data_IF_441083891965
#
_entry.id   IF_441083891965
#
_cell.length_a   1.000
_cell.length_b   1.000
_cell.length_c   1.000
_cell.angle_alpha   90.00
_cell.angle_beta   90.00
_cell.angle_gamma   90.00
#
_symmetry.space_group_name_H-M   'P 1'
#
loop_
_entity.id
_entity.type
_entity.pdbx_description
1 polymer ?
#
# COMPACT_ATOMS: atom_id res chain seq x y z
N UNK A 1 -24.06 15.39 -4.49
CA UNK A 1 -24.00 14.53 -3.47
C UNK A 1 -22.78 14.05 -3.13
N UNK A 2 -22.26 14.17 -1.71
CA UNK A 2 -21.17 13.36 -1.99
C UNK A 2 -20.99 11.76 -1.23
N UNK A 3 -19.86 11.27 -1.72
CA UNK A 3 -19.94 9.69 -1.63
C UNK A 3 -19.19 9.48 -0.43
N UNK A 4 -19.41 8.79 0.49
CA UNK A 4 -18.96 8.17 1.89
C UNK A 4 -18.30 6.95 2.29
N UNK A 5 -17.19 6.65 2.11
CA UNK A 5 -16.59 5.21 2.49
C UNK A 5 -16.32 5.19 3.92
N UNK A 6 -16.66 4.40 4.45
CA UNK A 6 -16.68 3.91 6.00
C UNK A 6 -15.30 3.01 6.44
N UNK A 7 -14.87 3.14 6.87
CA UNK A 7 -13.03 2.08 7.27
C UNK A 7 -13.12 1.89 8.70
N UNK A 8 -13.37 1.70 9.40
CA UNK A 8 -13.59 1.46 11.10
C UNK A 8 -13.93 2.60 11.77
N UNK A 9 -13.07 3.39 11.97
CA UNK A 9 -13.53 4.58 13.12
C UNK A 9 -13.10 5.63 12.06
N UNK A 10 -12.70 5.47 11.42
CA UNK A 10 -12.62 6.82 10.27
C UNK A 10 -13.37 6.77 9.08
N UNK A 11 -14.16 7.85 8.46
CA UNK A 11 -15.09 8.20 7.51
C UNK A 11 -14.26 9.00 6.50
N UNK A 12 -13.96 8.77 4.96
CA UNK A 12 -14.07 9.33 3.84
C UNK A 12 -14.64 9.87 3.24
N UNK A 13 -15.26 11.23 3.43
CA UNK A 13 -15.93 12.16 2.79
C UNK A 13 -15.16 12.64 1.35
N UNK A 14 -15.89 12.34 0.41
CA UNK A 14 -15.48 12.90 -1.20
C UNK A 14 -16.54 13.37 -2.00
N UNK A 15 -16.02 14.84 -2.66
CA UNK A 15 -17.07 15.75 -3.60
C UNK A 15 -15.81 15.21 -4.82
N UNK A 16 -16.50 14.35 -5.58
CA UNK A 16 -16.42 14.15 -7.23
C UNK A 16 -14.10 14.09 -7.04
N UNK A 17 -14.00 12.76 -7.00
CA UNK A 17 -12.49 12.46 -6.69
C UNK A 17 -11.93 11.58 -7.24
N UNK A 18 -10.75 11.10 -7.33
CA UNK A 18 -9.91 9.87 -7.40
C UNK A 18 -9.39 9.81 -6.47
N UNK A 19 -9.27 8.63 -5.31
CA UNK A 19 -8.66 8.63 -4.06
C UNK A 19 -8.61 7.08 -4.08
N UNK A 20 -7.43 6.80 -3.23
CA UNK A 20 -6.53 5.54 -2.66
C UNK A 20 -7.30 5.33 -1.16
N UNK A 21 -7.13 4.35 -1.37
CA UNK A 21 -7.59 4.24 0.90
C UNK A 21 -6.88 2.80 0.83
N UNK A 22 -5.88 2.39 1.35
CA UNK A 22 -5.39 1.28 2.04
C UNK A 22 -5.57 0.87 3.29
N UNK A 23 -6.91 -0.05 4.10
CA UNK A 23 -7.08 0.20 5.58
C UNK A 23 -7.56 -1.29 5.94
N UNK A 24 -6.32 -1.82 5.17
CA UNK A 24 -6.51 -3.59 5.83
C UNK A 24 -6.68 -3.68 6.93
N UNK A 25 -7.54 -4.73 7.67
CA UNK A 25 -7.68 -5.03 9.05
C UNK A 25 -6.40 -5.53 9.50
N UNK A 26 -5.71 -5.73 8.78
CA UNK A 26 -4.12 -6.38 9.81
C UNK A 26 -3.06 -5.70 10.09
N UNK A 27 -3.37 -4.46 9.03
CA UNK A 27 -2.43 -3.48 8.95
C UNK A 27 -2.67 -2.18 10.56
N UNK A 28 -1.74 -2.10 11.14
CA UNK A 28 -1.75 -0.67 12.41
C UNK A 28 -1.98 0.38 11.68
N UNK A 29 -2.08 0.67 10.58
CA UNK A 29 -2.12 2.10 9.78
C UNK A 29 -3.39 1.76 8.69
N UNK A 30 -3.99 3.09 8.29
CA UNK A 30 -4.93 3.51 7.26
C UNK A 30 -3.87 4.62 6.72
N UNK A 31 -3.47 4.10 5.26
CA UNK A 31 -3.53 5.48 4.11
C UNK A 31 -4.62 5.71 3.32
N UNK A 32 -4.83 7.30 3.27
CA UNK A 32 -5.37 7.86 2.12
C UNK A 32 -4.86 8.66 1.63
N UNK A 33 -4.78 8.40 -0.18
CA UNK A 33 -4.03 9.57 -0.77
C UNK A 33 -5.04 9.70 -2.11
N UNK A 34 -4.71 11.31 -1.93
CA UNK A 34 -5.90 12.06 -3.24
C UNK A 34 -4.66 12.33 -4.49
N UNK A 35 -5.56 11.35 -5.27
CA UNK A 35 -5.18 11.93 -6.80
C UNK A 35 -5.44 13.11 -7.40
N UNK A 36 -6.58 13.78 -7.15
CA UNK A 36 -7.77 14.10 -7.79
C UNK A 36 -9.08 14.97 -7.08
N UNK A 37 -9.78 15.91 -7.02
CA UNK A 37 -10.61 16.22 -6.36
C UNK A 37 -9.76 17.04 -4.93
N UNK A 38 -11.29 16.66 -4.20
CA UNK A 38 -10.98 17.15 -2.52
C UNK A 38 -11.65 15.97 -1.25
N UNK A 39 -10.64 15.60 -0.67
CA UNK A 39 -11.15 14.19 0.10
C UNK A 39 -11.08 15.11 1.33
N UNK A 40 -11.98 15.17 2.48
CA UNK A 40 -12.02 15.13 4.19
C UNK A 40 -12.38 13.48 4.15
N UNK A 41 -10.78 13.91 5.24
CA UNK A 41 -10.45 12.73 6.42
C UNK A 41 -10.63 12.92 7.61
N UNK A 42 -11.63 11.70 8.17
CA UNK A 42 -12.24 12.48 9.31
C UNK A 42 -12.16 10.99 10.71
N UNK A 43 -11.60 11.61 11.75
CA UNK A 43 -11.25 10.50 12.76
C UNK A 43 -12.35 10.94 13.39
N UNK A 44 -12.02 10.33 14.78
CA UNK A 44 -12.92 10.59 16.34
C UNK A 44 -12.82 11.80 16.46
N UNK A 45 -11.23 12.54 16.80
CA UNK A 45 -10.92 13.33 17.35
C UNK A 45 -10.38 14.75 15.94
N UNK A 46 -10.06 13.84 15.10
CA UNK A 46 -9.35 15.31 14.22
C UNK A 46 -9.89 15.01 12.75
N UNK A 47 -10.98 16.31 12.26
CA UNK A 47 -10.89 16.29 10.46
C UNK A 47 -9.49 16.53 9.83
N UNK A 48 -9.27 16.16 8.65
CA UNK A 48 -8.30 16.72 7.49
C UNK A 48 -8.92 17.04 6.47
N UNK A 49 -8.52 17.59 5.66
CA UNK A 49 -8.94 17.51 4.25
C UNK A 49 -7.66 17.79 3.01
N UNK A 50 -7.51 16.77 2.75
CA UNK A 50 -6.53 16.39 1.56
C UNK A 50 -6.72 16.72 0.35
N UNK A 51 -5.57 17.78 0.13
CA UNK A 51 -5.60 18.33 -1.19
C UNK A 51 -4.63 16.88 -2.55
N UNK A 52 -5.37 17.02 -3.71
CA UNK A 52 -4.50 16.53 -4.50
C UNK A 52 -2.84 16.26 -4.58
N UNK A 53 -1.96 15.41 -4.10
CA UNK A 53 -0.77 15.32 -3.92
C UNK A 53 -0.66 14.57 -2.58
N UNK A 54 -1.53 14.73 -1.57
CA UNK A 54 -1.17 14.46 -0.34
C UNK A 54 -1.88 13.36 0.42
N UNK A 55 -1.57 12.44 1.32
CA UNK A 55 -1.40 11.18 1.54
C UNK A 55 -1.57 11.80 3.30
N UNK A 56 -2.71 10.99 3.86
CA UNK A 56 -2.59 11.09 5.21
C UNK A 56 -2.51 9.40 5.43
N UNK A 57 -1.81 9.61 6.67
CA UNK A 57 -1.36 8.24 7.39
C UNK A 57 -1.99 8.35 8.87
N UNK A 58 -2.74 7.26 9.11
CA UNK A 58 -3.44 7.43 10.10
C UNK A 58 -2.84 5.75 11.00
N UNK A 59 -2.06 6.39 12.25
CA UNK A 59 -1.43 5.12 12.97
C UNK A 59 -3.24 4.87 13.86
N UNK A 60 -3.25 3.55 13.75
CA UNK A 60 -4.92 2.73 14.91
C UNK A 60 -4.03 2.60 16.05
N UNK A 61 -3.13 2.78 16.59
CA UNK A 61 -2.66 1.93 17.74
C UNK A 61 -2.53 3.72 19.03
N UNK A 62 -1.68 4.43 18.06
CA UNK A 62 -1.14 5.36 18.46
C UNK A 62 -2.87 6.98 18.37
N UNK A 63 -3.54 6.70 17.98
CA UNK A 63 -4.35 7.91 17.14
C UNK A 63 -3.56 8.77 16.27
N UNK A 64 -2.42 8.93 16.19
CA UNK A 64 -1.52 9.97 15.34
C UNK A 64 -1.87 9.76 13.73
N UNK A 65 -2.28 11.06 13.26
CA UNK A 65 -2.25 11.67 11.89
C UNK A 65 -1.43 12.10 11.30
N UNK A 66 -0.96 11.65 10.34
CA UNK A 66 0.46 12.37 9.37
C UNK A 66 0.05 12.80 8.17
N UNK A 67 -0.04 13.99 7.40
CA UNK A 67 -0.23 14.29 6.89
C UNK A 67 1.06 14.55 5.80
N UNK A 68 1.58 13.96 4.44
CA UNK A 68 2.78 14.40 3.49
C UNK A 68 2.11 14.34 2.29
N UNK A 69 2.95 15.71 1.77
CA UNK A 69 3.14 15.78 0.19
C UNK A 69 3.75 15.04 -0.19
N UNK A 70 2.81 13.67 -1.42
CA UNK A 70 3.80 13.20 -1.76
C UNK A 70 4.66 13.88 -3.39
N UNK A 71 5.83 13.62 -3.96
CA UNK A 71 6.47 13.98 -4.94
C UNK A 71 5.59 13.55 -5.99
N UNK A 72 5.14 12.15 -6.04
CA UNK A 72 4.60 12.18 -7.12
C UNK A 72 3.29 11.06 -6.60
N UNK A 73 2.09 12.22 -6.59
CA UNK A 73 1.07 11.93 -5.98
C UNK A 73 -0.01 10.65 -7.55
N UNK A 74 0.63 10.55 -8.79
CA UNK A 74 -0.13 10.17 -9.85
C UNK A 74 0.30 9.04 -10.17
N UNK A 75 1.44 8.13 -8.90
CA UNK A 75 2.19 7.14 -8.74
C UNK A 75 0.93 6.22 -8.40
N UNK A 76 0.01 6.63 -7.22
CA UNK A 76 -0.44 5.87 -6.51
C UNK A 76 -1.97 5.39 -7.07
N UNK A 77 -2.46 5.74 -8.12
CA UNK A 77 -3.73 5.30 -9.29
C UNK A 77 -2.58 4.35 -10.02
N UNK A 78 -1.26 4.28 -10.12
CA UNK A 78 -1.08 2.45 -11.27
C UNK A 78 -1.56 1.45 -11.16
N UNK A 79 -2.19 1.34 -9.80
CA UNK A 79 -2.95 -0.34 -10.12
C UNK A 79 -3.84 0.33 -11.21
N UNK A 80 -4.29 1.08 -11.67
CA UNK A 80 -5.76 1.33 -12.56
C UNK A 80 -5.35 1.44 -13.76
N UNK A 81 -3.53 1.08 -14.27
CA UNK A 81 -3.36 0.71 -15.30
C UNK A 81 -2.28 -0.64 -14.71
N UNK A 82 -2.83 -1.51 -14.08
CA UNK A 82 -2.34 -2.96 -14.18
C UNK A 82 -0.80 -2.94 -13.64
N UNK A 83 -0.59 -1.65 -13.35
CA UNK A 83 1.06 -1.48 -12.73
C UNK A 83 1.00 -2.38 -11.06
N UNK A 84 2.32 -2.55 -10.53
CA UNK A 84 2.33 -2.47 -9.49
C UNK A 84 3.06 -0.98 -9.01
N UNK A 85 2.93 -0.39 -7.85
CA UNK A 85 3.66 0.73 -7.20
C UNK A 85 4.22 0.60 -5.78
N UNK A 86 5.21 0.41 -5.47
CA UNK A 86 6.13 0.02 -3.90
C UNK A 86 7.07 1.23 -3.95
N UNK A 87 6.72 2.57 -2.78
CA UNK A 87 7.85 2.90 -2.75
C UNK A 87 8.10 3.22 -1.00
N UNK A 88 9.34 2.78 -0.99
CA UNK A 88 9.81 2.96 0.45
C UNK A 88 9.11 1.25 1.30
N UNK A 89 8.28 0.55 0.83
CA UNK A 89 7.59 -0.21 1.63
C UNK A 89 8.27 -1.40 2.14
N UNK A 90 7.70 -1.81 3.57
CA UNK A 90 8.39 -3.01 4.22
C UNK A 90 7.63 -4.09 3.72
N UNK A 91 8.77 -5.08 3.39
CA UNK A 91 8.14 -6.86 2.73
C UNK A 91 7.15 -7.16 2.99
N UNK A 92 6.64 -6.88 4.32
CA UNK A 92 5.26 -7.47 4.76
C UNK A 92 4.36 -6.55 3.91
N UNK A 93 4.21 -5.50 3.81
CA UNK A 93 3.47 -4.66 2.73
C UNK A 93 3.04 -5.28 1.36
N UNK A 94 4.72 -5.65 1.12
CA UNK A 94 4.87 -5.93 -0.20
C UNK A 94 3.84 -7.15 -0.64
N UNK A 95 4.55 -8.00 0.47
CA UNK A 95 4.22 -9.95 0.35
C UNK A 95 2.39 -9.62 0.59
N UNK A 96 1.40 -8.89 1.52
CA UNK A 96 0.41 -8.97 1.55
C UNK A 96 -0.49 -8.01 0.64
N UNK A 97 0.48 -7.34 -0.24
CA UNK A 97 0.04 -6.99 -1.93
C UNK A 97 -0.20 -8.00 -3.37
N UNK A 98 1.07 -8.56 -3.22
CA UNK A 98 1.30 -9.84 -3.89
C UNK A 98 0.64 -10.99 -3.67
N UNK A 99 -0.10 -11.66 -2.70
CA UNK A 99 -0.93 -12.64 -2.36
C UNK A 99 -1.97 -11.96 -3.07
N UNK A 100 -2.63 -11.03 -2.77
CA UNK A 100 -3.89 -10.95 -3.03
C UNK A 100 -4.36 -10.60 -4.22
N UNK A 101 -2.85 -9.96 -5.43
CA UNK A 101 -3.22 -10.00 -6.59
C UNK A 101 -2.38 -11.12 -7.42
N UNK A 102 -1.84 -11.59 -7.03
CA UNK A 102 -1.44 -13.29 -7.69
C UNK A 102 -2.35 -14.57 -6.90
N UNK A 103 -2.65 -14.42 -5.98
CA UNK A 103 -3.77 -15.73 -5.75
C UNK A 103 -2.69 -16.74 -5.39
N UNK A 104 -1.93 -16.45 -4.09
CA UNK A 104 -0.62 -17.17 -4.00
C UNK A 104 -0.40 -17.06 -2.26
N UNK A 105 0.01 -17.86 -1.75
CA UNK A 105 0.59 -17.73 -0.06
C UNK A 105 2.23 -17.78 -0.07
N UNK A 106 2.79 -16.03 0.58
CA UNK A 106 4.40 -16.59 1.13
C UNK A 106 4.62 -17.22 2.83
N UNK A 107 5.49 -17.84 2.46
CA UNK A 107 6.26 -18.13 3.91
C UNK A 107 7.57 -18.01 4.06
N UNK A 108 7.31 -17.15 4.99
CA UNK A 108 8.84 -16.68 5.87
C UNK A 108 9.51 -17.59 6.02
N UNK A 109 10.71 -18.10 5.91
CA UNK A 109 11.59 -18.80 6.22
C UNK A 109 12.68 -18.09 7.23
N UNK A 110 13.14 -16.64 7.17
CA UNK A 110 14.17 -16.15 7.35
C UNK A 110 13.00 -14.79 7.51
N UNK A 111 12.96 -14.47 9.01
CA UNK A 111 12.57 -13.41 9.57
C UNK A 111 13.15 -12.20 9.13
N UNK A 112 13.94 -11.86 9.30
CA UNK A 112 15.28 -10.81 9.28
C UNK A 112 14.84 -10.30 7.60
N UNK A 113 14.31 -11.44 6.53
CA UNK A 113 13.87 -10.68 5.54
C UNK A 113 12.97 -9.73 5.60
N UNK A 114 12.11 -9.53 6.60
CA UNK A 114 11.36 -8.58 7.05
C UNK A 114 11.49 -7.01 6.90
N UNK A 115 13.25 -7.25 7.66
CA UNK A 115 13.88 -5.74 7.61
C UNK A 115 13.92 -4.95 6.21
N UNK A 116 13.52 -5.69 5.15
CA UNK A 116 14.06 -4.68 3.54
C UNK A 116 12.42 -4.12 2.92
N UNK A 117 12.78 -2.88 2.40
CA UNK A 117 12.07 -1.94 2.07
C UNK A 117 11.70 -1.99 0.14
N UNK A 118 11.02 -2.29 -0.31
CA UNK A 118 11.12 -1.63 -1.60
C UNK A 118 10.31 -0.31 -2.51
N UNK A 119 11.25 -0.19 -3.45
CA UNK A 119 11.17 1.00 -4.31
C UNK A 119 10.59 0.29 -5.55
N UNK A 120 9.99 0.16 -5.96
CA UNK A 120 9.08 -0.84 -7.50
C UNK A 120 8.48 0.05 -8.00
N UNK A 121 8.32 -0.12 -9.88
CA UNK A 121 7.16 0.45 -10.34
C UNK A 121 7.53 -0.46 -11.37
N UNK A 122 6.86 -1.15 -11.69
CA UNK A 122 6.39 -2.76 -13.16
C UNK A 122 5.14 -2.90 -13.34
N UNK A 123 5.07 -3.05 -14.56
CA UNK A 123 4.39 -3.64 -15.30
C UNK A 123 4.24 -4.95 -16.16
N UNK A 124 5.38 -5.38 -14.89
CA UNK A 124 4.98 -7.29 -15.40
C UNK A 124 3.96 -7.43 -15.01
N UNK A 125 3.07 -8.92 -15.63
CA UNK A 125 2.12 -9.00 -15.34
C UNK A 125 1.96 -10.64 -14.31
N UNK A 126 3.40 -11.18 -14.64
CA UNK A 126 3.43 -12.40 -14.05
C UNK A 126 3.98 -12.34 -12.61
N UNK A 127 3.91 -13.26 -11.29
CA UNK A 127 4.73 -13.35 -10.51
C UNK A 127 5.96 -13.35 -10.44
N UNK A 128 6.27 -14.12 -11.23
CA UNK A 128 7.47 -14.62 -11.73
C UNK A 128 8.34 -13.59 -12.14
N UNK A 129 8.34 -12.33 -13.07
CA UNK A 129 9.24 -11.34 -13.15
C UNK A 129 8.63 -10.39 -12.03
N UNK A 130 7.90 -10.15 -11.29
CA UNK A 130 8.13 -9.13 -10.31
C UNK A 130 8.95 -9.67 -9.55
N UNK A 131 9.01 -10.50 -9.03
CA UNK A 131 9.83 -11.67 -7.87
C UNK A 131 11.44 -11.61 -8.30
N UNK A 132 11.41 -11.52 -9.78
CA UNK A 132 13.03 -11.54 -10.17
C UNK A 132 13.36 -10.37 -10.13
N UNK A 133 12.41 -9.03 -10.25
CA UNK A 133 12.86 -7.63 -10.29
C UNK A 133 13.29 -7.33 -8.72
N UNK A 134 12.50 -7.83 -7.88
CA UNK A 134 12.62 -7.74 -6.50
C UNK A 134 14.70 -8.23 -6.16
N UNK A 135 14.20 -9.44 -6.35
CA UNK A 135 15.64 -9.72 -6.67
C UNK A 135 16.86 -9.40 -6.66
N UNK A 136 16.85 -7.98 -7.54
CA UNK A 136 17.81 -7.42 -8.01
C UNK A 136 17.61 -5.94 -7.10
N UNK A 137 16.91 -5.85 -6.22
CA UNK A 137 16.65 -4.57 -5.32
C UNK A 137 17.73 -5.16 -4.08
N UNK A 138 17.31 -6.32 -3.26
CA UNK A 138 17.67 -6.11 -2.11
C UNK A 138 18.41 -8.33 -2.10
N UNK A 139 18.74 -8.77 -0.95
CA UNK A 139 19.36 -9.96 -0.89
C UNK A 139 18.50 -10.86 -0.80
N UNK A 140 17.70 -10.49 -0.82
CA UNK A 140 15.95 -10.96 -0.36
C UNK A 140 15.74 -12.33 -1.54
N UNK A 141 15.48 -13.27 -1.15
CA UNK A 141 15.48 -14.68 -2.00
C UNK A 141 14.02 -15.01 -1.95
N UNK A 142 13.47 -15.27 -3.24
CA UNK A 142 12.21 -15.74 -3.41
C UNK A 142 11.81 -17.06 -4.90
N UNK A 143 11.62 -18.39 -3.59
CA UNK A 143 11.16 -19.34 -4.28
C UNK A 143 10.86 -19.93 -4.27
N UNK A 144 9.96 -20.75 -5.78
CA UNK A 144 8.55 -20.97 -5.88
C UNK A 144 8.56 -22.60 -5.23
N UNK A 145 7.58 -23.15 -4.48
CA UNK A 145 7.56 -24.40 -3.28
C UNK A 145 6.33 -24.70 -3.45
N UNK A 146 6.08 -26.06 -3.17
CA UNK A 146 4.89 -26.71 -3.21
C UNK A 146 3.11 -26.12 -3.33
N UNK A 147 3.15 -25.15 -1.59
CA UNK A 147 2.26 -24.49 -1.51
C UNK A 147 2.23 -22.90 -1.49
N UNK A 148 3.29 -22.18 -2.00
CA UNK A 148 3.64 -21.01 -2.43
C UNK A 148 5.19 -20.55 -3.10
N UNK A 149 5.12 -19.12 -1.99
CA UNK A 149 6.48 -18.71 -2.46
C UNK A 149 7.16 -18.32 -1.21
N UNK A 150 8.20 -19.61 -0.80
CA UNK A 150 9.44 -19.40 0.20
C UNK A 150 10.55 -17.82 0.64
N UNK A 151 10.32 -17.15 1.09
CA UNK A 151 11.24 -16.27 1.32
C UNK A 151 12.50 -16.11 2.48
N UNK A 152 13.29 -15.72 1.78
CA UNK A 152 14.96 -15.90 2.50
C UNK A 152 15.73 -15.58 2.39
N UNK A 153 17.00 -15.22 3.09
CA UNK A 153 18.14 -14.36 2.49
C UNK A 153 19.08 -15.82 1.94
#
# INVERSE_FOLDING_TARGET
RSFKVHSQNTTVEVLGTSFNVNSYRESDKIRVTLDEGIVAFRTRHNGYTLSPGQQAEYDKITGQLVVTNLMHPSNISLWKKNMLYFYDSPLSEVINVLERRYNVEFNLLTPEALNYSYTLTTRHQSLDSVLIEMQKIAPVRFTLGENGVDVSL
#
